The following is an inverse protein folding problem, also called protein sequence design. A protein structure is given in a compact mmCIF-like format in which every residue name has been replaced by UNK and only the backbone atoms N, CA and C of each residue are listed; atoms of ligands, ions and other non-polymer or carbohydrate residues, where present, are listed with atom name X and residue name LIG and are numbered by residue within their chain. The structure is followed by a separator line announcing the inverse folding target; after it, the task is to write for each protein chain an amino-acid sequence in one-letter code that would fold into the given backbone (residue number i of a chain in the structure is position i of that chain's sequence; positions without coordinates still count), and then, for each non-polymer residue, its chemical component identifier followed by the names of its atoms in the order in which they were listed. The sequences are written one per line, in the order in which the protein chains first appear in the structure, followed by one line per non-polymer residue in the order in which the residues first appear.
data_IF_428850424865
#
_entry.id   IF_428850424865
#
_cell.length_a   1.000
_cell.length_b   1.000
_cell.length_c   1.000
_cell.angle_alpha   90.00
_cell.angle_beta   90.00
_cell.angle_gamma   90.00
#
_symmetry.space_group_name_H-M   'P 1'
#
loop_
_entity.id
_entity.type
_entity.pdbx_description
1 polymer ?
#
# COMPACT_ATOMS: atom_id res chain seq x y z
N UNK A 1 -29.23 -17.87 24.40
CA UNK A 1 -29.64 -17.43 23.25
C UNK A 1 -28.55 -15.92 22.99
N UNK A 2 -27.86 -16.18 22.23
CA UNK A 2 -26.93 -14.75 22.19
C UNK A 2 -27.32 -13.81 21.57
N UNK A 3 -27.35 -12.23 22.68
CA UNK A 3 -27.86 -11.43 22.54
C UNK A 3 -27.56 -10.75 20.71
N UNK A 4 -28.52 -10.23 20.38
CA UNK A 4 -28.32 -9.66 18.47
C UNK A 4 -27.05 -8.51 18.57
N UNK A 5 -26.05 -8.55 17.96
CA UNK A 5 -24.82 -7.55 17.88
C UNK A 5 -25.38 -6.33 17.58
N UNK A 6 -24.81 -5.22 18.71
CA UNK A 6 -25.32 -3.73 18.63
C UNK A 6 -24.64 -3.21 17.40
N UNK A 7 -25.26 -2.11 16.91
CA UNK A 7 -25.08 -1.00 15.17
C UNK A 7 -23.25 -0.80 15.66
N UNK A 8 -22.59 -0.61 17.11
CA UNK A 8 -21.17 -0.08 17.13
C UNK A 8 -20.68 -1.00 17.30
N UNK A 9 -21.15 -2.59 17.84
CA UNK A 9 -20.12 -3.50 17.41
C UNK A 9 -19.91 -3.88 15.61
N UNK A 10 -21.08 -4.01 14.46
CA UNK A 10 -20.85 -3.92 13.84
C UNK A 10 -19.87 -3.00 12.93
N UNK A 11 -19.80 -1.25 13.57
CA UNK A 11 -19.17 -0.55 13.03
C UNK A 11 -17.43 -0.60 13.76
N UNK A 12 -17.68 -1.55 15.04
CA UNK A 12 -15.86 -1.59 15.20
C UNK A 12 -15.68 -2.49 14.82
N UNK A 13 -16.06 -3.42 14.51
CA UNK A 13 -15.22 -4.59 13.61
C UNK A 13 -14.74 -4.25 12.26
N UNK A 14 -15.19 -3.17 12.08
CA UNK A 14 -14.78 -2.14 10.60
C UNK A 14 -13.52 -1.44 11.24
N UNK A 15 -12.53 -1.24 12.57
CA UNK A 15 -11.51 -0.24 12.85
C UNK A 15 -10.36 -1.53 12.46
N UNK A 16 -9.78 -1.52 11.18
CA UNK A 16 -8.62 -2.66 11.62
C UNK A 16 -7.69 -1.90 12.08
N UNK A 17 -7.13 -1.98 13.15
CA UNK A 17 -5.78 -1.65 13.94
C UNK A 17 -4.35 -1.61 12.76
N UNK A 18 -3.73 -0.29 12.79
CA UNK A 18 -3.23 -0.01 11.16
C UNK A 18 -1.88 -1.16 11.42
N UNK A 19 -1.73 -2.14 10.95
CA UNK A 19 -0.91 -3.28 10.60
C UNK A 19 -0.29 -2.67 9.38
N UNK A 20 -0.32 -1.96 8.84
CA UNK A 20 0.55 -1.72 7.59
C UNK A 20 0.54 -0.41 7.28
N UNK A 21 1.29 0.13 6.58
CA UNK A 21 1.46 0.96 5.79
C UNK A 21 1.51 1.21 3.86
N UNK A 22 1.72 2.67 3.41
CA UNK A 22 1.90 2.82 1.85
C UNK A 22 2.91 1.95 1.46
N UNK A 23 4.11 1.86 1.94
CA UNK A 23 5.15 1.05 1.32
C UNK A 23 5.12 -0.35 1.64
N UNK A 24 4.56 -1.05 3.02
CA UNK A 24 4.10 -2.62 2.59
C UNK A 24 2.66 -2.10 1.75
N UNK A 25 1.80 -1.44 0.50
CA UNK A 25 1.31 -1.54 0.39
C UNK A 25 1.38 -2.33 -1.52
N UNK A 26 0.63 -3.21 -1.93
CA UNK A 26 0.64 -3.54 -3.59
C UNK A 26 0.15 -2.29 -4.41
N UNK A 27 -0.45 -1.41 -3.89
CA UNK A 27 -0.73 0.28 -4.76
C UNK A 27 -0.07 1.24 -4.46
N UNK A 28 1.23 1.05 -3.56
CA UNK A 28 2.09 2.28 -4.03
C UNK A 28 3.15 2.15 -4.97
N UNK A 29 3.46 3.30 -5.91
CA UNK A 29 3.90 2.97 -6.87
C UNK A 29 5.31 4.03 -6.70
N UNK A 30 6.05 3.37 -6.00
CA UNK A 30 7.48 4.25 -5.80
C UNK A 30 8.56 4.00 -7.29
N UNK A 31 8.94 5.03 -7.20
CA UNK A 31 10.10 5.07 -8.31
C UNK A 31 11.44 4.42 -8.15
N UNK A 32 11.62 3.96 -7.09
CA UNK A 32 12.70 3.19 -6.79
C UNK A 32 12.67 2.24 -5.86
N UNK A 33 12.04 1.67 -5.84
CA UNK A 33 11.64 -0.15 -5.44
C UNK A 33 12.78 -0.73 -4.61
N UNK A 34 13.91 -0.53 -5.07
CA UNK A 34 15.52 -1.11 -4.65
C UNK A 34 15.58 -0.08 -3.17
N UNK A 35 15.79 1.53 -2.94
CA UNK A 35 15.75 1.97 -1.86
C UNK A 35 14.59 2.57 -1.44
N UNK A 36 13.38 2.43 -1.77
CA UNK A 36 12.35 2.88 -1.34
C UNK A 36 12.38 2.71 0.73
N UNK A 37 12.02 3.53 1.11
CA UNK A 37 12.15 4.23 2.54
C UNK A 37 11.02 4.67 3.13
N UNK A 38 10.54 4.70 4.41
CA UNK A 38 9.27 5.36 4.71
C UNK A 38 8.72 6.89 4.35
N UNK A 39 9.66 7.71 4.23
CA UNK A 39 9.55 8.69 4.25
C UNK A 39 9.08 9.58 2.49
N UNK A 40 9.45 8.09 1.35
CA UNK A 40 9.12 8.06 0.24
C UNK A 40 7.61 9.17 0.12
N UNK A 41 7.67 9.55 -0.81
CA UNK A 41 6.07 9.72 -1.26
C UNK A 41 6.27 9.63 -3.10
N UNK A 42 4.94 8.43 -2.84
CA UNK A 42 4.99 8.42 -4.58
C UNK A 42 3.13 7.95 -4.72
N UNK A 43 2.70 8.03 -5.24
CA UNK A 43 1.49 8.16 -6.07
C UNK A 43 0.67 6.38 -5.62
N UNK A 44 -0.14 6.98 -5.03
CA UNK A 44 -1.13 5.68 -4.54
C UNK A 44 -2.16 5.32 -6.16
N UNK A 45 -1.62 3.94 -6.33
CA UNK A 45 -2.52 3.70 -8.07
C UNK A 45 -3.50 2.66 -7.70
N UNK A 46 -4.36 2.43 -6.46
CA UNK A 46 -5.37 1.95 -6.06
C UNK A 46 -6.63 2.26 -7.33
N UNK A 47 -7.36 1.30 -7.67
CA UNK A 47 -8.37 1.99 -8.88
C UNK A 47 -9.04 2.59 -8.67
N UNK A 48 -9.85 3.12 -7.41
CA UNK A 48 -10.64 3.83 -6.64
C UNK A 48 -10.27 4.77 -6.53
N UNK A 49 -9.00 4.96 -5.84
CA UNK A 49 -8.15 6.57 -5.69
C UNK A 49 -7.29 7.07 -7.00
N UNK A 50 -6.93 6.38 -8.19
CA UNK A 50 -6.33 6.63 -8.69
C UNK A 50 -6.57 8.10 -9.72
N UNK A 51 -7.71 8.33 -9.52
CA UNK A 51 -8.42 9.48 -10.39
C UNK A 51 -8.37 10.57 -9.61
N UNK A 52 -8.06 10.45 -7.98
CA UNK A 52 -7.29 11.89 -7.16
C UNK A 52 -5.95 12.14 -7.38
N UNK A 53 -5.27 11.03 -7.99
CA UNK A 53 -4.02 11.45 -8.30
C UNK A 53 -2.90 11.38 -6.75
N UNK A 54 -3.38 10.86 -5.90
CA UNK A 54 -2.72 11.52 -4.56
C UNK A 54 -1.37 10.91 -4.68
N UNK A 55 -0.63 11.50 -4.15
CA UNK A 55 0.38 11.34 -3.71
C UNK A 55 0.86 11.31 -2.12
N UNK A 56 1.28 9.68 -1.75
CA UNK A 56 1.47 9.61 -0.07
C UNK A 56 2.60 9.45 0.39
N UNK A 57 3.06 9.67 1.50
CA UNK A 57 3.78 8.67 1.96
C UNK A 57 4.62 7.19 2.24
N UNK A 58 5.34 6.64 2.48
CA UNK A 58 5.17 5.22 2.72
C UNK A 58 5.11 5.43 4.05
N UNK A 59 4.58 5.94 5.02
CA UNK A 59 4.56 5.90 6.35
C UNK A 59 2.79 5.73 6.19
N UNK A 60 1.97 6.85 5.73
CA UNK A 60 0.82 6.74 5.38
C UNK A 60 0.03 5.49 5.19
N UNK A 61 -1.33 5.49 5.57
CA UNK A 61 -2.54 4.13 5.28
C UNK A 61 -4.03 4.57 5.22
N UNK A 62 -4.27 3.65 4.34
CA UNK A 62 -5.94 4.05 4.37
C UNK A 62 -7.18 2.51 4.67
N UNK A 63 -8.09 2.80 4.50
CA UNK A 63 -8.90 1.58 4.55
C UNK A 63 -8.96 0.82 3.56
N UNK A 64 -8.43 0.97 2.48
CA UNK A 64 -8.00 0.57 1.42
C UNK A 64 -6.93 -0.30 0.60
N UNK A 65 -5.87 -0.42 2.33
CA UNK A 65 -4.75 -1.22 2.17
C UNK A 65 -4.84 -2.84 1.40
N UNK A 66 -3.82 -2.74 0.81
CA UNK A 66 -3.60 -4.26 0.76
C UNK A 66 -2.09 -4.52 0.90
N UNK A 67 -1.67 -5.69 1.58
CA UNK A 67 -0.52 -6.34 1.89
C UNK A 67 0.29 -6.31 0.54
N UNK A 68 1.45 -5.47 0.26
CA UNK A 68 1.97 -6.57 -1.32
C UNK A 68 2.75 -7.81 -0.87
N UNK A 69 2.94 -8.91 -1.92
CA UNK A 69 2.97 -9.94 -1.55
C UNK A 69 4.78 -10.19 -2.01
N UNK A 70 5.63 -11.06 -1.10
CA UNK A 70 6.77 -10.90 -1.91
C UNK A 70 7.18 -10.81 -3.45
N UNK A 71 6.43 -12.05 -3.93
CA UNK A 71 6.64 -12.22 -5.16
C UNK A 71 6.09 -10.81 -6.48
N UNK A 72 5.60 -10.28 -5.84
CA UNK A 72 5.44 -8.79 -6.74
C UNK A 72 6.40 -7.85 -6.01
N UNK A 73 6.89 -8.07 -4.69
CA UNK A 73 8.06 -7.19 -3.91
C UNK A 73 9.25 -7.88 -5.22
N UNK A 74 9.96 -9.32 -5.36
CA UNK A 74 10.54 -9.38 -6.15
C UNK A 74 10.78 -8.72 -7.59
N UNK A 75 9.15 -9.02 -8.19
CA UNK A 75 9.30 -8.67 -9.99
C UNK A 75 9.53 -7.05 -9.55
N UNK A 76 8.76 -6.39 -8.84
CA UNK A 76 9.22 -4.36 -8.95
C UNK A 76 10.76 -4.40 -8.91
N UNK A 77 11.56 -5.13 -7.92
CA UNK A 77 12.76 -5.11 -7.83
C UNK A 77 13.80 -5.68 -9.21
N UNK A 78 13.32 -6.47 -9.82
CA UNK A 78 13.94 -6.70 -11.11
C UNK A 78 13.77 -6.30 -12.21
N UNK A 79 12.36 -5.82 -12.40
CA UNK A 79 12.11 -4.78 -13.64
C UNK A 79 12.81 -3.41 -12.90
N UNK A 80 13.16 -2.66 -11.20
CA UNK A 80 13.94 -1.64 -10.98
C UNK A 80 15.62 -2.20 -11.71
N UNK A 81 16.03 -2.94 -11.56
CA UNK A 81 17.48 -3.71 -11.50
C UNK A 81 17.76 -3.91 -13.18
N UNK A 82 16.75 -3.88 -13.92
CA UNK A 82 16.58 -4.26 -15.34
C UNK A 82 16.68 -2.80 -16.24
N UNK A 83 15.82 -1.95 -15.16
CA UNK A 83 15.97 -0.46 -15.84
C UNK A 83 16.86 0.67 -15.71
N UNK A 84 17.99 -0.21 -14.70
CA UNK A 84 19.09 0.58 -13.86
C UNK A 84 20.38 -0.13 -15.33
N UNK A 85 20.46 -1.30 -15.76
CA UNK A 85 21.26 -1.90 -16.39
C UNK A 85 21.38 -1.17 -17.86
N UNK A 86 20.07 -0.80 -18.06
CA UNK A 86 19.94 -0.37 -19.26
C UNK A 86 20.09 1.12 -20.17
N UNK A 87 20.38 1.95 -18.98
CA UNK A 87 20.52 3.00 -18.88
C UNK A 87 21.86 3.65 -18.62
N UNK A 88 23.10 2.82 -18.09
CA UNK A 88 24.31 2.98 -17.87
C UNK A 88 24.80 2.66 -19.40
#
# INVERSE_FOLDING_TARGET
MSLPESELQKRLKGIQWQNGNCLSCIWFATTDPLNADLLDRAKCIHPKLKIYQLVVSGRDWCNLYEEIKQKQIEHKQEMALKAEAKSG
#
